data_IF_576234107635
#
_entry.id   IF_576234107635
#
_cell.length_a   1.000
_cell.length_b   1.000
_cell.length_c   1.000
_cell.angle_alpha   90.00
_cell.angle_beta   90.00
_cell.angle_gamma   90.00
#
_symmetry.space_group_name_H-M   'P 1'
#
loop_
_entity.id
_entity.type
_entity.pdbx_description
1 polymer ?
#
# COMPACT_ATOMS: atom_id res chain seq x y z
N UNK A 1 17.81 -4.24 3.38
CA UNK A 1 17.50 -5.82 3.35
C UNK A 1 17.03 -6.27 2.04
N UNK A 2 18.15 -7.54 1.22
CA UNK A 2 17.85 -8.16 0.22
C UNK A 2 16.98 -9.38 0.51
N UNK A 3 15.52 -9.45 -0.06
CA UNK A 3 14.38 -10.66 0.55
C UNK A 3 14.51 -11.58 -1.35
N UNK A 4 14.05 -12.38 -0.71
CA UNK A 4 13.69 -13.16 -1.67
C UNK A 4 13.73 -13.18 -3.28
N UNK A 5 14.16 -13.66 -4.20
CA UNK A 5 13.97 -13.26 -5.69
C UNK A 5 14.33 -11.97 -6.12
N UNK A 6 15.53 -11.41 -5.51
CA UNK A 6 16.12 -10.16 -5.72
C UNK A 6 15.28 -8.82 -5.41
N UNK A 7 14.38 -8.82 -4.37
CA UNK A 7 13.36 -8.00 -4.25
C UNK A 7 14.01 -7.22 -2.71
N UNK A 8 14.29 -5.61 -2.89
CA UNK A 8 14.50 -5.32 -1.66
C UNK A 8 13.22 -4.73 -0.87
N UNK A 9 13.89 -5.10 0.42
CA UNK A 9 12.74 -5.09 1.35
C UNK A 9 12.71 -3.63 2.25
N UNK A 10 11.68 -3.06 2.37
CA UNK A 10 11.68 -1.75 2.41
C UNK A 10 9.98 -2.12 3.98
N UNK A 11 10.85 -1.10 5.43
CA UNK A 11 9.76 -1.46 6.28
C UNK A 11 8.54 -0.40 6.36
N UNK A 12 7.47 -0.36 6.79
CA UNK A 12 6.41 0.71 6.77
C UNK A 12 5.51 0.06 7.64
N UNK A 13 4.69 1.30 8.19
CA UNK A 13 3.46 0.96 8.40
C UNK A 13 2.00 0.62 7.59
N UNK A 14 1.05 -0.23 8.27
CA UNK A 14 -0.33 -0.31 7.18
C UNK A 14 -1.29 0.80 8.16
N UNK A 15 -1.72 1.53 7.12
CA UNK A 15 -2.87 2.55 7.26
C UNK A 15 -4.31 2.26 7.20
N UNK A 16 -4.75 1.00 6.62
CA UNK A 16 -5.92 0.55 6.05
C UNK A 16 -6.93 0.65 7.34
N UNK A 17 -6.69 0.86 8.53
CA UNK A 17 -7.32 0.61 9.77
C UNK A 17 -6.41 1.17 11.04
N UNK A 18 -6.71 2.14 12.31
CA UNK A 18 -6.03 2.43 12.97
C UNK A 18 -5.16 1.11 13.92
N UNK A 19 -5.21 0.05 13.53
CA UNK A 19 -4.43 -1.01 14.06
C UNK A 19 -2.73 -0.73 14.19
N UNK A 20 -2.21 0.05 12.62
CA UNK A 20 -0.91 0.76 12.97
C UNK A 20 -0.20 -0.62 12.75
N UNK A 21 -0.51 -1.88 12.03
CA UNK A 21 0.58 -2.84 12.25
C UNK A 21 1.88 -2.84 11.24
N UNK A 22 3.30 -3.12 11.65
CA UNK A 22 4.01 -3.23 10.77
C UNK A 22 3.91 -3.50 9.58
N UNK A 23 4.64 -3.80 8.45
CA UNK A 23 4.39 -4.19 7.48
C UNK A 23 6.25 -4.13 6.86
N UNK A 24 6.65 -4.96 6.03
CA UNK A 24 7.50 -5.39 4.85
C UNK A 24 6.86 -5.25 3.72
N UNK A 25 7.44 -3.97 2.90
CA UNK A 25 6.62 -4.38 1.87
C UNK A 25 8.53 -4.42 0.42
N UNK A 26 7.99 -5.70 -0.18
CA UNK A 26 8.74 -6.23 -0.97
C UNK A 26 9.03 -5.06 -2.46
N UNK A 27 10.17 -4.87 -3.30
CA UNK A 27 10.27 -3.54 -3.83
C UNK A 27 11.47 -4.64 -4.85
N UNK A 28 10.82 -4.56 -6.15
CA UNK A 28 11.24 -4.97 -7.32
C UNK A 28 11.64 -3.98 -8.70
N UNK A 29 12.84 -3.63 -9.15
CA UNK A 29 12.27 -2.80 -10.10
C UNK A 29 11.88 -1.34 -10.27
N UNK A 30 12.03 -0.70 -8.85
CA UNK A 30 11.45 0.30 -8.31
C UNK A 30 9.94 0.09 -7.56
N UNK A 31 9.54 -1.04 -8.22
CA UNK A 31 7.85 -1.47 -7.91
C UNK A 31 7.55 -2.37 -6.67
N UNK A 32 6.77 -2.07 -6.12
CA UNK A 32 5.99 -2.84 -4.98
C UNK A 32 5.41 -4.26 -5.37
N UNK A 33 6.13 -5.20 -5.10
CA UNK A 33 5.14 -6.30 -5.34
C UNK A 33 4.88 -7.30 -4.67
N UNK A 34 4.78 -6.74 -3.21
CA UNK A 34 4.21 -7.73 -1.91
C UNK A 34 4.68 -7.17 -0.65
N UNK A 35 2.94 -7.20 0.04
CA UNK A 35 3.27 -7.01 1.47
C UNK A 35 3.34 -8.25 2.44
N UNK A 36 3.95 -7.88 3.43
CA UNK A 36 3.76 -9.16 4.61
C UNK A 36 3.86 -8.56 6.13
N UNK A 37 3.87 -9.10 7.07
CA UNK A 37 4.07 -8.31 8.14
C UNK A 37 5.42 -8.24 8.69
N UNK A 38 5.62 -7.60 9.37
CA UNK A 38 6.89 -7.32 10.22
C UNK A 38 6.96 -8.21 11.41
N UNK A 39 7.95 -9.33 11.37
CA UNK A 39 7.77 -10.23 12.85
C UNK A 39 8.43 -9.32 14.22
N UNK A 40 9.09 -8.18 14.10
CA UNK A 40 9.71 -7.08 14.53
C UNK A 40 8.49 -6.35 14.98
N UNK A 41 7.75 -5.49 14.76
CA UNK A 41 7.19 -5.13 15.02
C UNK A 41 5.96 -5.04 16.31
N UNK A 42 6.21 -4.37 17.54
CA UNK A 42 5.88 -5.23 18.85
C UNK A 42 4.58 -5.28 19.33
N UNK A 43 3.69 -4.73 18.20
CA UNK A 43 2.24 -4.51 18.67
C UNK A 43 1.57 -6.31 17.48
N UNK A 44 2.51 -6.19 16.24
CA UNK A 44 1.79 -6.87 15.31
C UNK A 44 2.82 -8.43 15.28
N UNK A 45 3.97 -8.66 15.35
CA UNK A 45 4.49 -9.53 15.73
C UNK A 45 4.29 -10.52 14.14
N UNK A 46 4.74 -9.92 13.06
CA UNK A 46 4.56 -10.02 11.95
C UNK A 46 2.82 -10.68 11.14
N UNK A 47 1.71 -10.56 12.17
CA UNK A 47 0.48 -10.85 11.93
C UNK A 47 0.18 -9.61 10.81
N UNK A 48 -0.87 -10.06 9.73
CA UNK A 48 -1.14 -9.08 8.96
C UNK A 48 -2.53 -9.67 8.30
N UNK A 49 -3.82 -8.59 8.52
CA UNK A 49 -4.77 -9.12 7.97
C UNK A 49 -4.67 -9.13 6.32
N UNK A 50 -6.07 -9.54 5.72
CA UNK A 50 -6.09 -9.35 4.36
C UNK A 50 -6.76 -8.52 4.10
N UNK A 51 -6.35 -7.31 4.92
CA UNK A 51 -7.10 -5.58 4.03
C UNK A 51 -5.77 -5.41 3.73
N UNK A 52 -4.71 -5.62 4.79
CA UNK A 52 -3.62 -5.64 3.92
C UNK A 52 -2.31 -5.99 3.88
N UNK A 53 -2.23 -7.48 3.59
CA UNK A 53 -1.83 -8.18 2.57
C UNK A 53 -2.26 -7.35 0.96
N UNK A 54 -3.71 -7.21 0.95
CA UNK A 54 -4.15 -7.05 -0.41
C UNK A 54 -4.01 -5.48 -0.84
N UNK A 55 -3.17 -4.16 0.41
CA UNK A 55 -3.21 -3.48 0.02
C UNK A 55 -2.67 -2.74 -1.17
N UNK A 56 -2.15 -3.41 -1.74
CA UNK A 56 -0.95 -3.29 -3.26
C UNK A 56 -1.86 -3.15 -4.53
N UNK A 57 -2.83 -3.13 -4.19
CA UNK A 57 -4.03 -3.47 -5.08
C UNK A 57 -4.67 -1.81 -5.28
N UNK A 58 -4.70 -1.26 -3.94
CA UNK A 58 -5.03 0.16 -3.67
C UNK A 58 -3.84 0.73 -4.64
N UNK A 59 -2.68 0.68 -4.41
CA UNK A 59 -1.22 1.09 -4.99
C UNK A 59 -1.15 1.18 -6.30
N UNK A 60 -2.18 -0.01 -6.98
CA UNK A 60 -2.35 0.03 -8.39
C UNK A 60 -3.57 -0.20 -9.09
N UNK A 61 -4.40 0.48 -8.33
CA UNK A 61 -5.93 0.68 -8.81
C UNK A 61 -5.77 1.26 -10.30
N UNK A 62 -6.90 0.40 -11.19
CA UNK A 62 -6.96 1.35 -12.44
C UNK A 62 -7.59 3.49 -12.03
N UNK A 63 -8.40 3.15 -10.73
CA UNK A 63 -9.24 4.30 -10.53
C UNK A 63 -8.12 5.10 -9.55
N UNK A 64 -6.83 4.92 -9.45
CA UNK A 64 -6.38 5.77 -8.22
C UNK A 64 -6.16 7.03 -8.94
N UNK A 65 -6.29 7.69 -7.58
CA UNK A 65 -5.85 9.40 -8.24
C UNK A 65 -4.79 9.57 -8.53
N UNK A 66 -3.84 10.12 -9.19
CA UNK A 66 -2.51 10.30 -9.76
C UNK A 66 -2.21 12.15 -10.02
N UNK A 67 -3.02 13.01 -9.94
CA UNK A 67 -2.63 14.12 -10.26
C UNK A 67 -4.03 14.98 -9.58
N UNK A 68 -3.95 16.32 -9.13
CA UNK A 68 -4.57 17.05 -8.82
C UNK A 68 -6.16 17.36 -9.57
N UNK A 69 -7.42 16.96 -9.16
CA UNK A 69 -8.38 17.63 -10.16
C UNK A 69 -9.41 18.52 -10.00
N UNK A 70 -9.65 19.59 -10.79
CA UNK A 70 -10.29 20.38 -10.26
C UNK A 70 -11.94 19.93 -11.15
N UNK A 71 -13.07 20.02 -10.65
CA UNK A 71 -14.43 19.94 -10.92
C UNK A 71 -14.97 21.05 -11.71
N UNK A 72 -15.47 20.50 -12.96
CA UNK A 72 -15.52 20.48 -14.26
C UNK A 72 -17.06 20.70 -14.17
N UNK A 73 -18.06 20.08 -13.48
CA UNK A 73 -19.26 20.45 -13.71
C UNK A 73 -20.15 20.58 -12.36
N UNK A 74 -21.23 20.36 -12.52
CA UNK A 74 -22.22 20.31 -10.82
C UNK A 74 -21.75 19.09 -9.85
N UNK A 75 -22.05 18.80 -8.61
CA UNK A 75 -21.33 17.98 -7.50
C UNK A 75 -21.87 17.07 -8.03
N UNK A 76 -21.30 15.58 -8.18
CA UNK A 76 -22.03 14.21 -8.60
C UNK A 76 -22.17 13.86 -9.91
N UNK A 77 -21.52 14.65 -10.26
CA UNK A 77 -21.61 14.11 -12.33
C UNK A 77 -20.09 13.65 -12.39
N UNK A 78 -19.37 13.31 -11.69
CA UNK A 78 -17.76 13.08 -11.93
C UNK A 78 -17.07 13.37 -12.89
N UNK A 79 -17.57 14.82 -13.07
CA UNK A 79 -16.27 15.82 -14.72
C UNK A 79 -15.58 16.32 -13.87
N UNK A 80 -14.05 16.52 -14.40
CA UNK A 80 -12.93 16.67 -13.43
C UNK A 80 -12.04 16.94 -14.59
N UNK A 81 -11.29 18.34 -14.51
CA UNK A 81 -9.97 18.79 -15.31
C UNK A 81 -8.60 18.98 -14.32
#
# INVERSE_FOLDING_TARGET
MEGPNGTRIVRSGCFLCHGGCGIRVHVRDGRAVRVEGDPDHPNSRGFLCVKGRAGIELLYHKDRLLHPLKRAGARGEGRWE
#
